data_IF_815397828789
#
_entry.id   IF_815397828789
#
_cell.length_a   1.000
_cell.length_b   1.000
_cell.length_c   1.000
_cell.angle_alpha   90.00
_cell.angle_beta   90.00
_cell.angle_gamma   90.00
#
_symmetry.space_group_name_H-M   'P 1'
#
loop_
_entity.id
_entity.type
_entity.pdbx_description
1 polymer ?
#
# COMPACT_ATOMS: atom_id res chain seq x y z
N UNK A 1 -16.67 0.70 -17.35
CA UNK A 1 -17.68 1.36 -17.20
C UNK A 1 -17.60 2.67 -17.02
N UNK A 2 -17.65 3.74 -17.85
CA UNK A 2 -17.38 4.86 -18.19
C UNK A 2 -18.42 5.66 -17.17
N UNK A 3 -18.69 6.13 -16.10
CA UNK A 3 -19.42 7.39 -15.46
C UNK A 3 -19.37 8.25 -14.91
N UNK A 4 -20.18 9.79 -15.45
CA UNK A 4 -19.55 10.40 -16.27
C UNK A 4 -19.60 11.34 -14.77
N UNK A 5 -18.23 12.36 -14.10
CA UNK A 5 -18.00 13.00 -12.57
C UNK A 5 -19.45 13.86 -12.42
N UNK A 6 -20.12 13.92 -13.22
CA UNK A 6 -21.55 14.56 -12.40
C UNK A 6 -22.24 13.63 -11.31
N UNK A 7 -22.24 12.64 -11.63
CA UNK A 7 -23.33 11.67 -10.79
C UNK A 7 -22.61 10.92 -8.98
N UNK A 8 -21.60 11.93 -9.01
CA UNK A 8 -20.71 11.71 -7.23
C UNK A 8 -21.08 12.51 -6.43
N UNK A 9 -21.92 12.98 -6.32
CA UNK A 9 -22.78 14.05 -5.01
C UNK A 9 -23.96 14.07 -4.77
N UNK A 10 -24.12 12.85 -3.97
CA UNK A 10 -25.05 12.77 -3.15
C UNK A 10 -24.74 12.10 -1.53
N UNK A 11 -23.93 12.59 -0.79
CA UNK A 11 -23.76 12.40 0.42
C UNK A 11 -22.63 12.24 0.53
N UNK A 12 -21.20 13.44 0.89
CA UNK A 12 -20.26 12.88 1.96
C UNK A 12 -20.59 12.83 3.53
N UNK A 13 -20.19 12.09 3.53
CA UNK A 13 -19.93 11.58 5.52
C UNK A 13 -18.93 12.15 5.93
N UNK A 14 -18.25 13.09 5.98
CA UNK A 14 -17.19 13.34 6.74
C UNK A 14 -17.16 12.39 8.38
N UNK A 15 -16.50 11.39 8.10
CA UNK A 15 -16.32 10.55 9.50
C UNK A 15 -14.82 10.83 9.70
N UNK A 16 -14.49 12.44 10.44
CA UNK A 16 -13.46 12.45 10.98
C UNK A 16 -12.73 12.01 12.12
N UNK A 17 -13.11 10.89 12.29
CA UNK A 17 -13.41 10.38 14.03
C UNK A 17 -11.93 9.18 13.53
N UNK A 18 -11.32 8.89 12.70
CA UNK A 18 -10.03 8.09 12.17
C UNK A 18 -9.35 9.17 11.64
N UNK A 19 -8.31 9.92 12.25
CA UNK A 19 -7.00 9.73 12.04
C UNK A 19 -6.36 9.43 11.69
N UNK A 20 -6.03 8.54 10.28
CA UNK A 20 -5.27 7.53 10.16
C UNK A 20 -4.13 8.30 10.84
N UNK A 21 -3.31 7.60 11.74
CA UNK A 21 -2.41 7.31 12.72
C UNK A 21 -1.20 7.72 11.95
N UNK A 22 -1.02 8.28 10.80
CA UNK A 22 -0.07 8.80 9.78
C UNK A 22 -0.38 10.20 9.68
N UNK A 23 -0.59 11.02 10.64
CA UNK A 23 -0.25 12.41 10.60
C UNK A 23 1.42 12.20 10.06
N UNK A 24 2.45 11.58 9.46
CA UNK A 24 3.15 12.12 8.40
C UNK A 24 3.25 13.45 8.31
N UNK A 25 3.69 13.97 9.68
CA UNK A 25 4.15 15.72 9.18
C UNK A 25 5.39 15.55 8.46
N UNK A 26 4.88 15.37 6.82
CA UNK A 26 5.93 15.29 5.70
C UNK A 26 5.71 17.03 5.57
N UNK A 27 6.88 17.45 4.86
CA UNK A 27 7.20 18.82 4.50
C UNK A 27 6.07 19.48 3.70
N UNK A 28 4.96 18.38 3.18
CA UNK A 28 4.34 18.71 1.90
C UNK A 28 2.36 19.01 2.33
N UNK A 29 2.34 19.12 3.48
CA UNK A 29 1.24 19.49 4.16
C UNK A 29 0.19 18.12 4.39
N UNK A 30 -1.14 18.39 5.24
CA UNK A 30 -1.88 17.07 5.30
C UNK A 30 -2.62 16.55 4.41
N UNK A 31 -2.51 15.12 4.34
CA UNK A 31 -3.30 14.14 3.20
C UNK A 31 -4.57 14.37 3.90
N UNK A 32 -5.55 14.62 3.24
CA UNK A 32 -7.02 13.95 4.16
C UNK A 32 -7.88 13.08 2.81
N UNK A 33 -8.27 11.77 4.13
CA UNK A 33 -9.11 10.52 3.21
C UNK A 33 -10.37 11.33 3.60
N UNK A 34 -11.03 10.98 2.20
CA UNK A 34 -12.66 11.23 2.65
C UNK A 34 -13.52 10.10 2.20
N UNK A 35 -14.38 9.27 2.81
CA UNK A 35 -15.12 8.39 2.49
C UNK A 35 -16.16 8.58 1.89
N UNK A 36 -16.43 8.29 0.33
CA UNK A 36 -17.21 8.51 -0.42
C UNK A 36 -18.55 7.44 -0.63
N UNK A 37 -19.62 7.52 -0.36
CA UNK A 37 -21.04 6.63 -0.29
C UNK A 37 -21.84 6.98 -1.19
N UNK A 38 -21.49 6.15 -2.81
CA UNK A 38 -22.64 6.56 -4.19
C UNK A 38 -23.68 4.93 -3.87
N UNK A 39 -24.76 5.95 -4.11
CA UNK A 39 -26.05 5.19 -3.75
C UNK A 39 -26.91 4.60 -5.32
N UNK A 40 -26.55 3.19 -5.56
CA UNK A 40 -27.02 3.28 -7.11
C UNK A 40 -28.36 1.83 -6.84
N UNK A 41 -29.96 2.69 -7.42
CA UNK A 41 -30.91 2.14 -6.59
C UNK A 41 -30.79 1.39 -4.94
N UNK A 42 -30.98 0.43 -4.78
CA UNK A 42 -30.73 -0.38 -3.22
C UNK A 42 -29.20 -0.49 -2.88
N UNK A 43 -28.08 -0.12 -4.11
CA UNK A 43 -27.27 -0.67 -4.14
C UNK A 43 -26.03 0.09 -3.70
N UNK A 44 -25.41 0.33 -1.95
CA UNK A 44 -24.57 1.59 -1.32
C UNK A 44 -23.17 0.63 -2.01
N UNK A 45 -22.56 1.48 -2.76
CA UNK A 45 -20.84 1.56 -2.61
C UNK A 45 -20.28 2.28 -1.99
N UNK A 46 -18.75 1.75 -1.49
CA UNK A 46 -17.94 3.00 -0.60
C UNK A 46 -16.63 2.70 -1.45
N UNK A 47 -16.39 4.31 -1.65
CA UNK A 47 -15.22 4.48 -2.18
C UNK A 47 -13.90 5.02 -1.27
N UNK A 48 -12.70 5.74 -1.38
CA UNK A 48 -12.32 6.08 -0.93
C UNK A 48 -11.72 7.28 -1.81
N UNK A 49 -11.42 8.86 -1.55
CA UNK A 49 -10.98 9.89 -2.20
C UNK A 49 -10.39 10.45 -1.12
N UNK A 50 -8.88 10.15 -1.91
CA UNK A 50 -7.51 10.76 -1.07
C UNK A 50 -7.21 12.33 -1.39
N UNK A 51 -6.68 13.17 -1.17
CA UNK A 51 -7.04 14.87 -1.63
C UNK A 51 -5.70 15.08 -0.75
N UNK A 52 -4.83 16.22 -1.18
CA UNK A 52 -3.56 16.45 -0.75
C UNK A 52 -3.83 18.05 -0.79
N UNK A 53 -2.72 18.82 -0.04
CA UNK A 53 -2.50 19.76 -0.04
C UNK A 53 -2.21 20.86 -1.26
N UNK A 54 -2.45 21.66 -2.06
CA UNK A 54 -1.52 22.40 -3.02
C UNK A 54 -0.16 22.41 -3.10
N UNK A 55 0.96 21.61 -4.06
CA UNK A 55 2.00 22.06 -3.82
C UNK A 55 2.51 23.43 -4.97
N UNK A 56 2.53 24.29 -3.99
CA UNK A 56 2.48 25.86 -4.47
C UNK A 56 3.95 25.91 -5.45
N UNK A 57 3.78 27.15 -6.03
CA UNK A 57 5.07 28.08 -7.01
C UNK A 57 6.18 28.34 -6.54
N UNK A 58 5.51 28.72 -5.02
CA UNK A 58 6.75 29.38 -3.82
C UNK A 58 7.33 28.55 -3.21
N UNK A 59 6.67 26.94 -3.39
CA UNK A 59 7.40 26.17 -2.41
C UNK A 59 7.79 25.52 -3.36
N UNK A 60 8.11 25.36 -4.64
CA UNK A 60 8.72 24.85 -6.00
C UNK A 60 10.31 25.99 -5.97
N UNK A 61 10.20 26.94 -5.60
CA UNK A 61 10.66 28.02 -5.60
C UNK A 61 12.35 27.61 -4.79
N UNK A 62 11.32 27.46 -3.75
CA UNK A 62 11.86 27.43 -2.26
C UNK A 62 12.61 25.72 -2.21
N UNK A 63 12.53 24.86 -2.75
CA UNK A 63 12.76 23.91 -2.84
C UNK A 63 14.20 24.61 -4.17
N UNK A 64 13.90 24.91 -5.24
CA UNK A 64 14.79 25.39 -6.56
C UNK A 64 16.33 26.07 -5.18
N UNK A 65 15.92 26.78 -4.24
CA UNK A 65 16.76 27.52 -3.53
C UNK A 65 17.47 26.57 -2.89
N UNK A 66 17.05 25.54 -2.52
CA UNK A 66 17.74 24.70 -0.93
C UNK A 66 18.73 23.63 -2.36
N UNK A 67 17.90 23.26 -3.18
CA UNK A 67 18.49 22.27 -3.69
C UNK A 67 19.18 22.59 -5.86
N UNK A 68 19.67 23.96 -6.00
CA UNK A 68 19.81 24.17 -7.36
C UNK A 68 20.08 23.36 -8.06
N UNK A 69 18.99 23.37 -9.49
CA UNK A 69 19.70 22.57 -10.78
C UNK A 69 18.93 23.64 -11.75
N UNK A 70 20.20 23.58 -12.90
CA UNK A 70 20.29 23.94 -14.45
C UNK A 70 19.63 23.31 -15.18
N UNK A 71 18.90 22.13 -14.69
CA UNK A 71 18.23 21.55 -15.86
C UNK A 71 17.24 21.29 -15.74
N UNK A 72 16.40 22.38 -14.58
CA UNK A 72 15.37 22.15 -13.96
C UNK A 72 14.04 23.63 -13.82
N UNK A 73 13.53 23.90 -14.16
CA UNK A 73 12.18 24.96 -13.90
C UNK A 73 11.74 24.66 -13.21
N UNK A 74 10.80 25.58 -12.39
CA UNK A 74 10.17 26.05 -11.27
C UNK A 74 8.93 24.64 -11.66
N UNK A 75 7.93 25.02 -12.81
CA UNK A 75 7.23 24.35 -13.29
C UNK A 75 7.70 22.56 -13.17
N UNK A 76 8.68 22.31 -13.43
CA UNK A 76 9.78 20.82 -13.75
C UNK A 76 9.28 20.61 -12.15
N UNK A 77 10.26 21.42 -10.96
CA UNK A 77 9.86 20.93 -9.95
C UNK A 77 8.51 20.98 -9.45
N UNK A 78 8.03 21.71 -9.41
CA UNK A 78 6.34 21.76 -8.80
C UNK A 78 5.45 20.15 -9.80
N UNK A 79 5.80 20.18 -11.24
CA UNK A 79 5.32 18.61 -11.36
C UNK A 79 5.90 17.02 -10.83
N UNK A 80 7.10 17.39 -10.55
CA UNK A 80 7.91 16.12 -9.98
C UNK A 80 7.66 16.13 -8.75
N UNK A 81 7.41 17.10 -7.40
CA UNK A 81 7.13 17.29 -6.21
C UNK A 81 5.84 17.33 -6.04
N UNK A 82 4.81 17.67 -7.03
CA UNK A 82 3.12 17.79 -6.29
C UNK A 82 2.80 16.00 -6.02
N UNK A 83 2.42 16.00 -4.83
CA UNK A 83 2.29 14.48 -4.50
C UNK A 83 0.35 14.27 -4.90
N UNK A 84 -0.65 14.83 -5.56
CA UNK A 84 -1.30 14.24 -6.08
C UNK A 84 -1.21 13.86 -7.16
N UNK A 85 -0.07 14.68 -8.44
CA UNK A 85 0.21 14.28 -9.35
C UNK A 85 1.10 13.05 -9.40
N UNK A 86 1.75 13.24 -8.36
CA UNK A 86 2.78 12.02 -8.18
C UNK A 86 1.75 10.51 -8.10
N UNK A 87 0.81 10.49 -7.18
CA UNK A 87 -0.02 9.29 -7.07
C UNK A 87 -0.73 8.68 -8.30
N UNK A 88 -1.28 10.22 -8.58
CA UNK A 88 -2.41 10.03 -10.21
C UNK A 88 -1.83 9.25 -10.95
N UNK A 89 -0.74 9.61 -11.56
CA UNK A 89 0.05 9.40 -12.47
C UNK A 89 0.66 7.98 -12.08
N UNK A 90 0.91 7.67 -10.97
CA UNK A 90 1.40 5.68 -10.80
C UNK A 90 -0.02 4.89 -11.01
N UNK A 91 -1.50 5.62 -10.31
CA UNK A 91 -2.30 5.15 -10.48
C UNK A 91 -2.60 4.43 -12.25
N UNK A 92 -2.71 5.74 -13.23
CA UNK A 92 -3.05 5.88 -14.20
C UNK A 92 -2.23 5.15 -15.13
N UNK A 93 -0.98 4.92 -14.77
CA UNK A 93 0.38 3.91 -15.42
C UNK A 93 0.17 2.39 -15.25
N UNK A 94 -0.50 2.34 -13.81
CA UNK A 94 -1.15 0.93 -13.09
C UNK A 94 -1.87 0.27 -14.01
N UNK A 95 -3.13 1.47 -14.06
CA UNK A 95 -4.46 0.94 -14.87
C UNK A 95 -4.02 0.79 -15.63
N UNK A 96 -3.22 1.13 -16.90
CA UNK A 96 -2.89 1.43 -18.59
C UNK A 96 -1.85 -0.13 -18.50
N UNK A 97 -1.21 -0.61 -17.77
CA UNK A 97 0.16 -0.93 -18.40
C UNK A 97 0.85 -2.08 -17.29
N UNK A 98 -0.49 -2.43 -16.07
CA UNK A 98 -0.32 -3.41 -15.52
C UNK A 98 -1.45 -5.14 -16.27
N UNK A 99 -0.98 -5.83 -16.21
CA UNK A 99 -1.82 -6.94 -16.26
C UNK A 99 -2.74 -7.50 -15.25
N UNK A 100 -4.05 -7.30 -15.87
CA UNK A 100 -4.92 -7.71 -14.59
C UNK A 100 -4.99 -8.89 -13.86
N UNK A 101 -4.27 -9.63 -13.93
CA UNK A 101 -3.61 -10.97 -12.98
C UNK A 101 -2.80 -9.97 -11.78
N UNK A 102 -1.92 -9.22 -12.17
CA UNK A 102 -1.58 -8.35 -11.20
C UNK A 102 -2.10 -7.11 -10.46
N UNK A 103 -2.99 -6.83 -11.54
CA UNK A 103 -4.03 -5.17 -10.32
C UNK A 103 -4.01 -5.72 -9.52
N UNK A 104 -4.49 -6.92 -8.98
CA UNK A 104 -4.67 -7.07 -7.22
C UNK A 104 -3.78 -6.76 -6.25
N UNK A 105 -2.51 -6.36 -7.17
CA UNK A 105 -1.81 -6.13 -5.93
C UNK A 105 -1.60 -4.69 -5.41
N UNK A 106 -2.64 -4.08 -5.69
CA UNK A 106 -2.83 -2.51 -5.75
C UNK A 106 -4.40 -2.09 -5.52
N UNK A 107 -4.58 -1.05 -4.83
CA UNK A 107 -5.83 -0.34 -5.15
C UNK A 107 -6.24 0.00 -6.27
N UNK A 108 -7.53 -0.32 -6.59
CA UNK A 108 -8.40 -0.25 -7.81
C UNK A 108 -8.60 1.48 -7.72
N UNK A 109 -7.89 1.89 -9.13
CA UNK A 109 -8.13 3.20 -9.46
C UNK A 109 -9.33 3.24 -10.12
N UNK A 110 -10.47 4.44 -10.20
CA UNK A 110 -11.77 5.09 -10.34
C UNK A 110 -11.45 6.45 -10.96
N UNK A 111 -10.44 6.82 -10.96
CA UNK A 111 -10.19 8.44 -11.83
C UNK A 111 -10.26 9.62 -10.53
N UNK A 112 -9.80 10.50 -11.09
CA UNK A 112 -9.99 11.93 -10.24
C UNK A 112 -11.99 12.38 -10.06
N UNK A 113 -11.70 12.78 -8.78
CA UNK A 113 -12.58 13.90 -8.69
C UNK A 113 -12.39 15.55 -8.45
N UNK A 114 -12.98 16.10 -9.40
CA UNK A 114 -12.98 17.58 -9.22
C UNK A 114 -13.50 18.19 -8.84
N UNK A 115 -13.09 19.35 -8.22
CA UNK A 115 -14.84 20.57 -8.17
C UNK A 115 -15.20 20.22 -6.42
N UNK A 116 -14.33 19.41 -5.89
CA UNK A 116 -14.48 19.74 -4.10
C UNK A 116 -14.94 20.82 -4.05
N UNK A 117 -15.87 21.04 -2.95
CA UNK A 117 -16.38 22.30 -2.13
C UNK A 117 -15.63 22.32 -1.01
N UNK A 118 -14.74 23.18 -1.09
CA UNK A 118 -14.04 23.76 -0.05
C UNK A 118 -14.66 24.47 1.52
N UNK A 119 -16.10 24.85 0.94
CA UNK A 119 -16.89 25.43 1.88
C UNK A 119 -17.16 24.81 3.41
N UNK A 120 -17.49 23.38 3.14
CA UNK A 120 -18.06 22.30 3.79
C UNK A 120 -16.46 22.22 5.02
N UNK A 121 -15.23 22.42 4.61
CA UNK A 121 -14.28 22.19 5.46
C UNK A 121 -13.71 22.99 6.06
N UNK A 122 -13.22 23.08 7.48
CA UNK A 122 -12.20 24.26 8.18
C UNK A 122 -11.32 24.64 7.79
N UNK A 123 -11.24 25.84 7.68
CA UNK A 123 -10.08 26.46 7.61
C UNK A 123 -8.70 25.79 7.35
N UNK A 124 -8.39 24.92 8.82
CA UNK A 124 -7.28 24.24 8.79
C UNK A 124 -6.87 23.30 7.94
N UNK A 125 -7.64 22.55 7.30
CA UNK A 125 -8.10 21.26 6.45
C UNK A 125 -8.63 21.92 5.13
N UNK A 126 -8.24 22.76 4.18
CA UNK A 126 -8.78 22.90 3.62
C UNK A 126 -7.66 21.95 1.96
N UNK A 127 -8.63 20.98 1.86
CA UNK A 127 -8.72 20.11 0.44
C UNK A 127 -8.12 20.59 -0.66
N UNK A 128 -7.36 20.35 -1.77
CA UNK A 128 -7.29 20.55 -2.72
C UNK A 128 -8.30 20.23 -3.58
N UNK A 129 -9.06 20.97 -4.57
CA UNK A 129 -10.35 20.84 -5.07
C UNK A 129 -10.42 19.62 -5.83
N UNK A 130 -9.44 18.64 -6.26
CA UNK A 130 -9.31 17.04 -6.34
C UNK A 130 -8.65 16.21 -5.64
N UNK A 131 -9.25 14.98 -5.77
CA UNK A 131 -9.27 13.89 -5.41
C UNK A 131 -8.88 12.97 -5.85
N UNK A 132 -8.07 11.85 -5.59
CA UNK A 132 -7.67 10.30 -6.59
C UNK A 132 -8.80 9.72 -5.82
N UNK A 133 -9.54 9.00 -6.77
CA UNK A 133 -10.70 7.85 -5.91
C UNK A 133 -10.30 6.65 -6.23
N UNK A 134 -9.86 6.01 -5.28
CA UNK A 134 -9.57 4.83 -4.81
C UNK A 134 -10.58 3.91 -4.12
N UNK A 135 -10.54 2.52 -4.86
CA UNK A 135 -11.20 1.32 -3.81
C UNK A 135 -11.14 1.36 -2.34
N UNK A 136 -12.19 1.37 -1.77
CA UNK A 136 -12.05 1.12 0.13
C UNK A 136 -11.42 0.00 0.33
N UNK A 137 -10.52 -0.09 0.81
CA UNK A 137 -9.40 -1.41 1.02
C UNK A 137 -10.21 -1.57 2.96
N UNK A 138 -11.14 -2.58 2.88
CA UNK A 138 -11.38 -2.90 3.98
C UNK A 138 -10.66 -4.22 4.77
N UNK A 139 -10.46 -4.56 6.29
CA UNK A 139 -10.05 -5.87 6.72
C UNK A 139 -10.63 -6.99 6.57
N UNK A 140 -11.26 -7.46 5.36
CA UNK A 140 -11.75 -8.63 5.25
C UNK A 140 -10.89 -9.81 5.01
N UNK A 141 -11.38 -11.28 5.05
CA UNK A 141 -10.53 -12.01 4.68
C UNK A 141 -10.42 -12.06 3.36
N UNK A 142 -11.65 -11.80 2.55
CA UNK A 142 -11.38 -11.72 0.79
C UNK A 142 -10.70 -10.86 0.54
N UNK A 143 -10.04 -9.42 1.18
CA UNK A 143 -8.89 -9.00 0.87
C UNK A 143 -7.09 -9.21 1.29
N UNK A 144 -7.64 -10.39 1.59
CA UNK A 144 -5.90 -10.67 2.18
C UNK A 144 -5.88 -11.55 1.42
N UNK A 145 -4.46 -11.17 0.82
CA UNK A 145 -3.70 -12.05 -0.23
C UNK A 145 -2.37 -12.41 -0.01
N UNK A 146 -2.76 -13.72 0.24
CA UNK A 146 -1.48 -14.41 0.82
C UNK A 146 -1.19 -15.72 0.00
N UNK A 147 0.09 -15.69 -0.79
CA UNK A 147 0.45 -16.38 -1.83
C UNK A 147 1.24 -17.73 -1.61
N UNK A 148 1.41 -18.21 -0.93
CA UNK A 148 2.48 -19.85 0.04
C UNK A 148 3.45 -19.93 -1.47
N UNK A 149 4.51 -19.62 -1.17
CA UNK A 149 5.66 -20.22 -1.63
C UNK A 149 7.31 -20.01 -1.17
N UNK A 150 7.61 -20.69 -1.31
CA UNK A 150 8.92 -20.88 -0.39
C UNK A 150 10.31 -19.75 0.07
N UNK A 151 10.64 -19.28 0.88
CA UNK A 151 11.93 -19.16 1.43
C UNK A 151 12.04 -19.27 2.88
N UNK A 152 13.02 -19.54 2.55
CA UNK A 152 14.04 -20.16 4.02
C UNK A 152 15.59 -19.59 5.06
N UNK A 153 16.06 -19.59 3.90
CA UNK A 153 17.71 -19.39 4.12
C UNK A 153 18.02 -18.14 5.25
N UNK A 154 17.50 -16.97 5.48
CA UNK A 154 17.70 -15.84 6.26
C UNK A 154 16.94 -16.50 7.61
N UNK A 155 15.89 -17.23 7.62
CA UNK A 155 14.97 -17.07 8.94
C UNK A 155 15.38 -18.32 9.55
N UNK A 156 15.85 -19.09 8.81
CA UNK A 156 16.26 -20.41 9.92
C UNK A 156 17.44 -20.08 11.25
N UNK A 157 18.09 -19.17 11.25
CA UNK A 157 18.97 -18.33 12.51
C UNK A 157 18.14 -17.86 13.63
N UNK A 158 16.63 -17.82 13.61
CA UNK A 158 15.72 -17.09 14.33
C UNK A 158 14.97 -18.41 15.08
N UNK A 159 14.43 -18.39 16.35
CA UNK A 159 13.93 -19.41 16.92
C UNK A 159 12.65 -19.61 16.56
N UNK A 160 12.33 -19.83 15.20
CA UNK A 160 10.89 -19.83 14.71
C UNK A 160 10.47 -21.18 14.11
N UNK A 161 9.29 -21.77 14.29
CA UNK A 161 8.79 -23.01 13.88
C UNK A 161 9.09 -23.01 12.76
N UNK A 162 8.73 -24.72 11.89
CA UNK A 162 8.88 -24.38 10.81
C UNK A 162 7.33 -23.72 10.03
N UNK A 163 6.13 -24.03 10.44
CA UNK A 163 5.20 -23.16 10.43
C UNK A 163 5.42 -21.78 10.17
N UNK A 164 6.31 -21.26 10.98
CA UNK A 164 6.36 -20.06 10.97
C UNK A 164 7.36 -19.43 9.86
N UNK A 165 8.60 -20.18 9.87
CA UNK A 165 9.27 -19.73 8.89
C UNK A 165 8.83 -19.97 7.11
N UNK A 166 7.67 -20.79 7.12
CA UNK A 166 6.94 -20.81 5.57
C UNK A 166 6.07 -19.77 5.70
N UNK A 167 5.31 -19.05 6.93
CA UNK A 167 4.62 -18.23 6.89
C UNK A 167 5.19 -16.82 6.68
N UNK A 168 6.22 -16.27 6.83
CA UNK A 168 7.01 -15.43 6.60
C UNK A 168 7.49 -15.40 5.09
N UNK A 169 8.54 -16.95 4.88
CA UNK A 169 8.66 -16.85 3.70
C UNK A 169 7.61 -16.51 2.52
N UNK A 170 6.44 -16.64 2.61
CA UNK A 170 5.20 -16.54 2.25
C UNK A 170 5.01 -15.10 2.05
N UNK A 171 4.97 -14.52 3.15
CA UNK A 171 4.79 -13.37 3.40
C UNK A 171 5.93 -12.19 2.49
N UNK A 172 7.11 -12.76 2.70
CA UNK A 172 8.10 -12.17 1.44
C UNK A 172 8.03 -12.31 0.24
N UNK A 173 7.89 -13.40 -0.56
CA UNK A 173 7.48 -14.04 -1.76
C UNK A 173 5.87 -12.63 -2.12
N UNK A 174 5.13 -12.68 -1.51
CA UNK A 174 3.91 -11.87 -2.04
C UNK A 174 4.21 -10.61 -1.88
N UNK A 175 4.85 -9.93 -1.28
CA UNK A 175 5.35 -8.33 -1.10
C UNK A 175 6.59 -8.16 -2.30
N UNK A 176 7.29 -8.74 -2.78
CA UNK A 176 8.30 -8.99 -3.26
C UNK A 176 7.68 -8.86 -4.90
N UNK A 177 7.12 -9.93 -5.29
CA UNK A 177 5.40 -9.96 -6.03
C UNK A 177 4.95 -8.67 -6.41
N UNK A 178 4.47 -7.75 -5.51
CA UNK A 178 4.08 -6.67 -5.78
C UNK A 178 4.60 -5.51 -6.00
N UNK A 179 6.24 -5.59 -5.38
CA UNK A 179 7.26 -4.83 -5.61
C UNK A 179 7.67 -4.93 -7.02
N UNK A 180 7.91 -6.15 -7.49
CA UNK A 180 8.43 -6.65 -8.87
C UNK A 180 7.10 -6.16 -10.57
N UNK A 181 5.71 -6.39 -9.68
CA UNK A 181 4.60 -5.84 -10.49
C UNK A 181 5.01 -4.37 -10.62
N UNK A 182 5.41 -3.83 -10.10
CA UNK A 182 6.24 -1.83 -10.21
C UNK A 182 7.24 -1.76 -11.15
N UNK A 183 8.19 -2.80 -11.44
CA UNK A 183 9.22 -2.53 -11.77
C UNK A 183 8.66 -2.94 -13.45
N UNK A 184 8.01 -4.31 -13.30
CA UNK A 184 7.86 -4.53 -14.50
C UNK A 184 7.54 -3.67 -16.08
N UNK A 185 6.58 -2.90 -15.06
CA UNK A 185 5.67 -1.73 -15.85
C UNK A 185 7.02 -0.31 -15.78
N UNK A 186 7.68 -0.30 -15.45
CA UNK A 186 8.70 0.82 -14.91
C UNK A 186 8.51 1.74 -13.68
N UNK A 187 7.95 1.35 -12.93
CA UNK A 187 7.48 2.36 -11.70
C UNK A 187 8.07 1.82 -10.57
N UNK A 188 8.63 2.76 -10.12
CA UNK A 188 9.79 2.86 -8.34
C UNK A 188 8.82 3.18 -7.34
N UNK A 189 8.38 2.57 -6.38
CA UNK A 189 7.85 3.46 -5.45
C UNK A 189 8.22 4.49 -4.66
N UNK A 190 9.45 4.30 -4.39
CA UNK A 190 10.67 5.40 -3.96
C UNK A 190 10.68 5.40 -2.55
N UNK A 191 9.75 4.82 -1.33
CA UNK A 191 9.63 4.89 -0.22
C UNK A 191 9.11 3.52 0.17
N UNK A 192 9.44 2.36 0.02
CA UNK A 192 9.04 1.21 0.79
C UNK A 192 8.99 0.97 2.53
N UNK A 193 7.74 1.00 2.44
CA UNK A 193 8.12 0.50 4.43
C UNK A 193 7.03 -0.47 4.58
N UNK A 194 6.92 -1.14 6.08
CA UNK A 194 6.00 -2.09 5.95
C UNK A 194 4.54 -1.49 6.46
N UNK A 195 4.39 -0.71 6.38
CA UNK A 195 3.25 -0.09 6.41
C UNK A 195 2.30 0.31 5.43
N UNK A 196 2.83 0.05 3.88
CA UNK A 196 2.42 0.53 2.95
C UNK A 196 1.86 -1.09 1.98
N UNK A 197 2.25 -1.80 2.83
CA UNK A 197 1.36 -3.56 2.21
C UNK A 197 0.47 -3.81 3.07
N UNK A 198 -0.10 -2.99 4.38
CA UNK A 198 -0.81 -3.12 5.06
C UNK A 198 -1.36 -1.94 5.88
N UNK A 199 -3.45 -2.21 6.37
CA UNK A 199 -3.96 -1.12 7.04
C UNK A 199 -3.57 -0.73 8.14
N UNK A 200 -3.23 0.53 8.96
CA UNK A 200 -2.92 0.75 10.45
C UNK A 200 -3.87 -0.18 11.17
N UNK A 201 -3.28 -0.58 11.87
CA UNK A 201 -4.14 -1.74 13.20
C UNK A 201 -4.28 -3.08 12.24
N UNK A 202 -4.06 -3.09 11.47
CA UNK A 202 -4.07 -4.43 10.47
C UNK A 202 -2.06 -5.69 10.65
N UNK A 203 -2.93 -7.00 10.67
CA UNK A 203 -1.85 -7.37 10.73
C UNK A 203 -1.38 -7.85 9.46
N UNK A 204 -2.41 -8.45 8.56
CA UNK A 204 -2.53 -8.88 6.95
C UNK A 204 -1.93 -7.81 6.51
N UNK A 205 -1.38 -8.23 5.35
CA UNK A 205 -1.10 -7.47 3.98
C UNK A 205 -2.21 -7.38 2.91
N UNK A 206 -3.02 -6.60 2.60
CA UNK A 206 -3.97 -6.44 1.19
C UNK A 206 -3.82 -5.60 0.16
N UNK A 207 -3.00 -4.94 0.05
CA UNK A 207 -2.65 -4.00 -1.18
C UNK A 207 -1.34 -3.19 -0.75
N UNK A 208 -0.32 -2.97 -1.87
CA UNK A 208 0.63 -2.30 -1.54
C UNK A 208 -0.12 -0.81 -2.35
N UNK A 209 0.05 0.50 -1.51
CA UNK A 209 -0.27 1.60 -1.62
C UNK A 209 0.83 2.73 -1.01
N UNK A 210 0.36 3.90 -1.40
CA UNK A 210 0.75 4.96 -1.46
C UNK A 210 2.20 5.96 -2.12
N UNK A 211 1.23 6.13 -3.27
CA UNK A 211 2.27 6.49 -4.73
C UNK A 211 3.14 7.43 -4.58
N UNK A 212 3.47 8.04 -3.42
CA UNK A 212 3.76 9.71 -3.60
C UNK A 212 5.49 9.89 -4.21
N UNK A 213 6.36 9.02 -4.19
CA UNK A 213 7.59 9.71 -4.43
C UNK A 213 7.91 8.76 -5.97
N UNK A 214 6.92 8.12 -6.55
CA UNK A 214 7.11 7.56 -7.83
C UNK A 214 7.78 8.30 -8.88
N UNK A 215 8.57 7.47 -10.03
CA UNK A 215 9.69 7.89 -10.55
C UNK A 215 9.10 6.64 -12.33
N UNK A 216 8.54 8.10 -13.02
CA UNK A 216 7.95 7.91 -14.34
C UNK A 216 8.23 8.81 -15.30
N UNK A 217 9.38 9.45 -15.84
CA UNK A 217 9.60 10.29 -16.09
C UNK A 217 10.44 9.86 -17.52
N UNK A 218 10.42 10.42 -18.97
CA UNK A 218 11.47 10.67 -20.16
C UNK A 218 12.31 11.38 -19.92
N UNK A 219 12.44 12.37 -19.24
CA UNK A 219 13.40 13.61 -18.62
C UNK A 219 13.76 12.98 -17.28
N UNK A 220 14.99 13.35 -16.67
CA UNK A 220 15.42 13.35 -15.76
C UNK A 220 14.80 13.97 -14.37
N UNK A 221 14.02 13.30 -13.62
CA UNK A 221 13.29 14.12 -12.58
C UNK A 221 14.08 14.90 -11.62
N UNK A 222 13.45 16.00 -11.21
CA UNK A 222 14.12 16.89 -9.85
C UNK A 222 13.94 16.37 -8.70
N UNK A 223 15.32 15.27 -8.00
CA UNK A 223 14.99 15.03 -6.90
C UNK A 223 15.52 15.83 -5.44
N UNK A 224 14.40 15.90 -4.46
CA UNK A 224 14.71 16.04 -2.92
C UNK A 224 15.81 15.90 -2.23
N UNK A 225 16.72 14.49 -2.66
CA UNK A 225 18.07 13.83 -2.10
C UNK A 225 19.03 14.63 -3.07
N UNK A 226 18.92 15.27 -3.76
CA UNK A 226 20.28 15.82 -4.66
C UNK A 226 20.86 14.38 -5.07
N UNK A 227 20.33 13.38 -4.81
CA UNK A 227 21.70 12.14 -5.27
C UNK A 227 21.61 12.48 -6.65
N UNK A 228 22.68 11.64 -7.42
CA UNK A 228 22.51 11.43 -8.83
C UNK A 228 21.53 9.98 -8.84
N UNK A 229 21.22 10.20 -10.00
CA UNK A 229 20.26 8.63 -10.82
C UNK A 229 21.29 8.44 -10.34
N UNK A 230 20.16 6.79 -10.07
CA UNK A 230 20.63 5.36 -9.90
C UNK A 230 20.28 4.76 -10.77
N UNK A 231 20.84 3.51 -11.60
CA UNK A 231 20.67 2.81 -12.32
C UNK A 231 19.28 1.75 -11.85
N UNK A 232 17.72 1.95 -12.39
CA UNK A 232 16.72 1.14 -11.88
C UNK A 232 17.35 -0.35 -11.37
N UNK A 233 18.10 -1.50 -11.85
CA UNK A 233 18.52 -2.30 -11.19
C UNK A 233 19.17 -2.18 -9.77
N UNK A 234 19.66 -1.33 -9.64
CA UNK A 234 20.18 -0.73 -7.92
C UNK A 234 19.11 -0.26 -6.88
N UNK A 235 18.25 0.42 -7.35
CA UNK A 235 17.08 1.03 -6.59
C UNK A 235 15.77 -0.23 -6.63
N UNK A 236 15.66 -1.19 -7.47
CA UNK A 236 15.12 -2.60 -7.15
C UNK A 236 15.91 -3.62 -6.57
N UNK A 237 17.31 -3.36 -6.28
CA UNK A 237 17.59 -3.96 -5.42
C UNK A 237 17.60 -3.77 -4.41
N UNK A 238 17.51 -2.51 -4.14
CA UNK A 238 17.57 -1.82 -2.50
C UNK A 238 16.35 -1.51 -1.95
N UNK A 239 15.31 -1.74 -2.87
CA UNK A 239 14.26 -1.75 -2.01
C UNK A 239 13.78 -3.61 -1.93
N UNK A 240 13.98 -4.55 -2.58
CA UNK A 240 14.01 -5.66 -2.27
C UNK A 240 14.19 -6.01 -0.67
N UNK A 241 15.65 -5.55 -0.74
CA UNK A 241 16.19 -6.07 0.85
C UNK A 241 15.84 -4.97 1.84
N UNK A 242 14.81 -3.97 1.57
CA UNK A 242 13.95 -3.32 2.29
C UNK A 242 12.82 -3.93 2.49
N UNK A 243 12.22 -4.88 1.71
CA UNK A 243 11.29 -5.86 2.23
C UNK A 243 11.51 -7.07 3.14
N UNK A 244 12.93 -7.88 2.54
CA UNK A 244 13.88 -8.55 3.10
C UNK A 244 13.43 -8.17 4.72
N UNK A 245 14.48 -7.18 4.75
CA UNK A 245 14.54 -6.32 6.15
C UNK A 245 13.30 -6.30 6.93
N UNK A 246 12.51 -5.67 6.46
CA UNK A 246 10.78 -5.65 7.13
C UNK A 246 10.91 -6.76 7.55
N UNK A 247 10.42 -7.96 6.78
CA UNK A 247 9.80 -9.43 7.14
C UNK A 247 10.68 -10.13 7.94
N UNK A 248 12.20 -9.97 8.31
CA UNK A 248 13.03 -10.30 9.30
C UNK A 248 12.84 -9.67 10.09
N UNK A 249 12.68 -8.16 10.18
CA UNK A 249 12.27 -7.39 11.59
C UNK A 249 11.33 -7.92 12.33
N UNK A 250 10.10 -8.16 11.50
CA UNK A 250 8.63 -8.95 11.76
C UNK A 250 8.66 -10.72 12.34
N UNK A 251 9.91 -11.45 12.09
CA UNK A 251 9.95 -12.23 12.72
C UNK A 251 11.18 -12.60 13.75
N UNK A 252 11.61 -11.52 13.97
CA UNK A 252 12.37 -11.66 14.75
C UNK A 252 11.61 -10.97 16.15
N UNK A 253 10.43 -9.65 15.68
CA UNK A 253 10.04 -9.76 17.12
C UNK A 253 8.74 -10.50 17.20
N UNK A 254 8.80 -12.07 16.55
CA UNK A 254 7.88 -12.84 16.72
C UNK A 254 6.25 -12.57 16.74
N UNK A 255 6.52 -11.84 15.89
CA UNK A 255 5.10 -10.62 15.48
C UNK A 255 3.70 -11.32 15.23
N UNK A 256 4.07 -12.30 14.37
CA UNK A 256 2.97 -13.66 14.20
C UNK A 256 2.68 -14.81 15.39
N UNK A 257 3.09 -14.62 16.54
CA UNK A 257 3.15 -15.15 17.73
C UNK A 257 2.35 -13.90 18.71
N UNK A 258 2.75 -13.30 18.37
CA UNK A 258 1.75 -11.51 19.41
C UNK A 258 0.18 -11.56 18.63
N UNK A 259 0.60 -11.36 17.95
CA UNK A 259 -0.59 -10.92 17.04
C UNK A 259 -1.73 -12.06 17.27
N UNK A 260 -1.82 -13.49 17.28
CA UNK A 260 -1.99 -15.11 17.89
C UNK A 260 -2.47 -15.03 19.22
N UNK A 261 -1.13 -14.14 20.15
CA UNK A 261 -1.95 -13.87 21.85
C UNK A 261 -3.14 -12.98 21.72
N UNK A 262 -2.68 -12.21 21.53
CA UNK A 262 -3.86 -10.56 21.26
C UNK A 262 -5.40 -11.41 20.54
N UNK A 263 -4.99 -11.75 19.91
CA UNK A 263 -6.30 -12.29 19.13
C UNK A 263 -7.12 -13.32 19.66
N UNK A 264 -6.43 -14.32 20.35
CA UNK A 264 -6.71 -15.29 21.12
C UNK A 264 -6.74 -15.29 22.54
N UNK A 265 -6.58 -13.85 23.21
CA UNK A 265 -6.64 -13.54 24.62
C UNK A 265 -5.60 -14.60 24.73
N UNK A 266 -4.94 -15.38 24.90
CA UNK A 266 -3.97 -16.48 25.09
C UNK A 266 -2.90 -16.11 25.71
N UNK A 267 -2.59 -17.68 26.95
CA UNK A 267 -1.72 -17.03 27.89
C UNK A 267 -0.20 -17.85 27.08
N UNK A 268 0.77 -17.62 27.42
CA UNK A 268 1.88 -17.94 27.02
C UNK A 268 2.14 -19.26 26.86
N UNK A 269 1.31 -20.33 27.58
CA UNK A 269 1.63 -21.82 27.89
C UNK A 269 0.62 -21.70 26.57
N UNK A 270 -0.01 -21.41 25.96
CA UNK A 270 -0.97 -22.13 24.71
C UNK A 270 0.34 -21.70 23.69
N UNK A 271 0.59 -20.58 23.64
CA UNK A 271 1.36 -20.36 22.48
C UNK A 271 3.04 -20.81 22.73
N UNK A 272 3.10 -21.53 23.56
CA UNK A 272 4.37 -22.10 23.83
C UNK A 272 4.27 -23.26 23.10
N UNK A 273 2.83 -24.10 23.82
CA UNK A 273 2.57 -25.28 23.10
C UNK A 273 1.97 -25.38 21.59
N UNK A 274 1.34 -24.61 21.03
CA UNK A 274 1.61 -24.30 19.19
C UNK A 274 2.89 -24.46 18.70
N UNK A 275 3.28 -23.59 18.96
CA UNK A 275 4.88 -23.75 18.07
C UNK A 275 6.18 -24.37 18.54
N UNK A 276 5.99 -25.23 20.06
CA UNK A 276 6.53 -26.35 20.44
C UNK A 276 5.35 -27.62 20.67
N UNK A 277 4.70 -27.79 19.46
CA UNK A 277 4.51 -29.24 19.66
C UNK A 277 4.36 -30.11 20.18
N UNK A 278 4.24 -30.62 21.38
CA UNK A 278 5.36 -31.74 21.78
C UNK A 278 4.94 -32.98 21.23
N UNK A 279 6.15 -33.88 20.97
CA UNK A 279 6.85 -35.15 20.24
C UNK A 279 5.98 -36.32 20.40
N UNK A 280 4.46 -36.00 19.86
CA UNK A 280 3.29 -37.21 20.22
C UNK A 280 3.28 -37.83 19.13
N UNK A 281 3.25 -39.13 19.32
CA UNK A 281 2.56 -40.27 18.40
C UNK A 281 1.47 -40.38 18.22
N UNK A 282 0.65 -39.36 19.00
CA UNK A 282 -0.79 -40.01 18.44
C UNK A 282 -1.46 -38.86 17.43
N UNK A 283 -2.38 -39.60 16.45
CA UNK A 283 -2.51 -38.86 15.23
C UNK A 283 -3.98 -37.65 15.63
N UNK A 284 -3.18 -36.73 15.00
CA UNK A 284 -4.18 -35.17 15.37
C UNK A 284 -4.80 -35.31 14.17
N UNK A 285 -5.83 -35.09 14.44
CA UNK A 285 -7.51 -34.27 13.49
C UNK A 285 -6.89 -33.49 12.04
N UNK A 286 -6.95 -33.86 10.91
CA UNK A 286 -6.08 -32.89 10.11
C UNK A 286 -7.72 -32.07 9.82
N UNK A 287 -7.25 -31.20 9.92
CA UNK A 287 -8.52 -29.65 9.77
C UNK A 287 -8.18 -29.09 8.41
N UNK A 288 -8.43 -29.60 7.22
CA UNK A 288 -8.29 -29.07 5.60
C UNK A 288 -9.17 -28.30 5.74
N UNK A 289 -8.50 -26.54 5.86
CA UNK A 289 -9.74 -25.55 5.36
C UNK A 289 -9.62 -25.34 4.17
N UNK A 290 -10.34 -25.45 3.17
CA UNK A 290 -9.94 -25.02 1.93
C UNK A 290 -10.78 -23.86 1.58
N UNK A 291 -9.80 -22.79 0.83
CA UNK A 291 -10.21 -21.73 0.51
C UNK A 291 -10.55 -21.84 -0.88
N UNK A 292 -11.96 -21.60 -1.53
CA UNK A 292 -12.29 -21.73 -3.09
C UNK A 292 -11.75 -20.37 -3.63
N UNK A 293 -11.48 -19.43 -3.39
CA UNK A 293 -11.06 -18.38 -3.74
C UNK A 293 -9.38 -17.85 -4.11
N UNK A 294 -8.74 -17.93 -5.32
CA UNK A 294 -7.84 -17.34 -5.13
C UNK A 294 -7.86 -15.71 -5.53
N UNK A 295 -7.28 -14.85 -5.02
CA UNK A 295 -7.51 -13.11 -5.13
C UNK A 295 -7.63 -13.14 -6.73
N UNK A 296 -6.46 -14.25 -7.26
CA UNK A 296 -6.65 -13.55 -9.15
C UNK A 296 -7.61 -13.76 -10.07
N UNK A 297 -9.12 -14.43 -9.22
CA UNK A 297 -10.27 -14.75 -9.95
C UNK A 297 -10.24 -16.24 -10.70
N UNK A 298 -8.91 -16.60 -10.80
CA UNK A 298 -8.36 -18.06 -11.23
C UNK A 298 -9.10 -19.42 -10.14
N UNK A 299 -10.26 -20.32 -11.02
CA UNK A 299 -10.90 -21.27 -11.00
C UNK A 299 -9.67 -22.21 -10.53
N UNK A 300 -8.47 -22.48 -9.82
CA UNK A 300 -8.50 -23.83 -9.82
C UNK A 300 -9.83 -24.90 -9.91
N UNK A 301 -9.74 -25.38 -11.42
CA UNK A 301 -10.12 -26.86 -11.58
C UNK A 301 -9.53 -27.68 -11.32
N UNK A 302 -9.61 -28.45 -9.91
CA UNK A 302 -8.97 -29.83 -9.26
C UNK A 302 -9.99 -30.55 -10.12
N UNK A 303 -9.46 -31.76 -11.15
CA UNK A 303 -9.73 -33.30 -11.30
C UNK A 303 -9.34 -33.77 -9.82
#
# INVERSE_FOLDING_TARGET
>A
MNIEPQEWIDYFSLDINRPSTAIKQSMMGPILVLWLHVKTGDTKTTYVAKTFSDYSEDEARAQLRRIPSKQHSVEDVKQNLDPFLNETRALEHLNQHCSPSRRIYFPQYYGVLTDINNSKFPLRYKPRRQAVVLEAIKPDIACRRILATGFSMRLNSLPLGSFEVDWYGSLLTDRLRRVDALYDIGIVHGDIEDHHFRLPGEFYDIVLYDFLYHIHSPKVPYLISARNPRPLSVIKKHEKRQVEDQIYARAQQMDFRLYLAESFQSNDALLGALFNPPKQTEDLELIILRVTHRPDGRFSFIN
#
